data_IF_359922569231
#
_entry.id   IF_359922569231
#
_cell.length_a   1.000
_cell.length_b   1.000
_cell.length_c   1.000
_cell.angle_alpha   90.00
_cell.angle_beta   90.00
_cell.angle_gamma   90.00
#
_symmetry.space_group_name_H-M   'P 1'
#
loop_
_entity.id
_entity.type
_entity.pdbx_description
1 polymer ?
#
# COMPACT_ATOMS: atom_id res chain seq x y z
N UNK A 1 16.36 -32.47 6.51
CA UNK A 1 16.82 -32.11 5.21
C UNK A 1 16.13 -30.68 5.75
N UNK A 2 16.88 -29.67 5.14
CA UNK A 2 16.17 -28.42 5.56
C UNK A 2 15.72 -27.69 4.20
N UNK A 3 14.28 -27.94 3.91
CA UNK A 3 13.22 -27.12 3.41
C UNK A 3 13.81 -25.88 2.92
N UNK A 4 12.90 -25.01 1.66
CA UNK A 4 13.36 -23.99 1.36
C UNK A 4 11.79 -23.32 0.87
N UNK A 5 11.12 -22.55 1.35
CA UNK A 5 9.82 -21.88 0.45
C UNK A 5 10.20 -20.07 -0.16
N UNK A 6 9.67 -19.97 -1.13
CA UNK A 6 9.77 -18.45 -1.58
C UNK A 6 8.41 -18.46 -2.33
N UNK A 7 8.03 -17.01 -1.70
CA UNK A 7 6.63 -16.75 -3.02
C UNK A 7 7.45 -15.27 -3.97
N UNK A 8 7.95 -15.77 -5.08
CA UNK A 8 8.85 -14.73 -6.15
C UNK A 8 8.10 -13.26 -6.37
N UNK A 9 6.66 -13.33 -5.96
CA UNK A 9 5.56 -12.24 -6.16
C UNK A 9 4.97 -11.69 -5.31
N UNK A 10 5.79 -11.69 -3.92
CA UNK A 10 5.40 -11.16 -2.79
C UNK A 10 6.33 -9.92 -2.27
N UNK A 11 6.44 -9.02 -2.10
CA UNK A 11 7.39 -7.99 -1.51
C UNK A 11 6.41 -6.97 -1.51
N UNK A 12 7.70 -5.69 -0.45
CA UNK A 12 7.15 -4.30 -0.35
C UNK A 12 6.56 -4.00 -1.16
N UNK A 13 6.59 -3.70 -2.48
CA UNK A 13 6.20 -3.20 -3.38
C UNK A 13 4.48 -3.40 -3.74
N UNK A 14 4.10 -4.80 -3.35
CA UNK A 14 2.48 -4.72 -3.16
C UNK A 14 2.07 -4.31 -2.43
N UNK A 15 2.41 -4.26 -1.17
CA UNK A 15 1.81 -3.64 -0.44
C UNK A 15 1.98 -1.81 -0.44
N UNK A 16 2.97 -1.27 -1.63
CA UNK A 16 2.90 0.49 -1.63
C UNK A 16 1.50 0.08 -2.86
N UNK A 17 1.33 -0.91 -3.85
CA UNK A 17 0.41 -0.70 -4.48
C UNK A 17 -0.87 -0.89 -3.66
N UNK A 18 -1.06 -1.41 -2.92
CA UNK A 18 -2.53 -1.58 -2.15
C UNK A 18 -3.06 -0.50 -1.87
N UNK A 19 -2.55 0.30 -1.30
CA UNK A 19 -2.21 1.60 -0.36
C UNK A 19 -2.61 2.56 -1.75
N UNK A 20 -1.51 2.74 -2.90
CA UNK A 20 -2.13 3.05 -3.87
C UNK A 20 -3.50 3.04 -4.49
N UNK A 21 -3.74 1.83 -4.15
CA UNK A 21 -5.03 1.66 -5.15
C UNK A 21 -6.14 2.33 -4.42
N UNK A 22 -5.77 2.05 -2.91
CA UNK A 22 -6.95 2.30 -1.75
C UNK A 22 -7.19 4.18 -2.26
N UNK A 23 -5.67 5.13 -2.19
CA UNK A 23 -5.55 6.06 -2.17
C UNK A 23 -6.41 6.73 -3.21
N UNK A 24 -6.19 6.15 -4.98
CA UNK A 24 -6.68 6.16 -5.83
C UNK A 24 -8.30 6.49 -5.88
N UNK A 25 -8.96 5.70 -5.19
CA UNK A 25 -10.30 5.08 -5.17
C UNK A 25 -11.19 6.56 -4.26
N UNK A 26 -10.43 6.74 -2.91
CA UNK A 26 -10.70 7.93 -1.83
C UNK A 26 -10.51 8.81 -2.81
N UNK A 27 -9.38 9.04 -4.03
CA UNK A 27 -9.40 10.35 -4.45
C UNK A 27 -10.33 10.47 -5.98
N UNK A 28 -10.71 9.41 -6.44
CA UNK A 28 -11.81 9.64 -7.63
C UNK A 28 -13.10 9.51 -6.65
N UNK A 29 -13.50 9.40 -5.29
CA UNK A 29 -14.98 9.55 -4.76
C UNK A 29 -14.76 11.00 -4.23
N UNK A 30 -13.91 11.45 -3.97
CA UNK A 30 -13.69 12.95 -3.39
C UNK A 30 -13.58 13.49 -4.08
N UNK A 31 -12.62 13.64 -5.08
CA UNK A 31 -12.00 15.25 -5.70
C UNK A 31 -12.72 14.24 -7.65
N UNK A 32 -12.89 13.31 -7.14
CA UNK A 32 -13.03 13.25 -9.16
C UNK A 32 -11.96 13.01 -10.05
N UNK A 33 -10.84 12.94 -9.05
CA UNK A 33 -9.71 13.18 -9.98
C UNK A 33 -9.22 11.63 -10.19
N UNK A 34 -8.48 11.30 -11.18
CA UNK A 34 -8.00 9.89 -11.80
C UNK A 34 -6.31 10.38 -11.25
N UNK A 35 -5.73 9.85 -10.72
CA UNK A 35 -4.37 9.86 -9.90
C UNK A 35 -3.47 8.89 -11.01
N UNK A 36 -3.91 8.46 -11.71
CA UNK A 36 -3.39 7.95 -13.17
C UNK A 36 -3.10 8.10 -14.37
N UNK A 37 -3.99 9.49 -14.56
CA UNK A 37 -3.88 10.21 -15.54
C UNK A 37 -2.81 10.73 -15.96
N UNK A 38 -1.76 11.03 -15.21
CA UNK A 38 0.10 11.64 -15.27
C UNK A 38 0.72 10.88 -14.67
N UNK A 39 1.61 10.29 -15.21
CA UNK A 39 3.08 9.01 -14.51
C UNK A 39 3.64 10.55 -13.19
N UNK A 40 3.69 11.38 -13.68
CA UNK A 40 4.37 12.53 -12.48
C UNK A 40 3.65 12.26 -11.08
N UNK A 41 2.02 12.12 -11.35
CA UNK A 41 0.78 12.02 -10.16
C UNK A 41 0.79 11.28 -9.43
N UNK A 42 1.22 9.87 -10.16
CA UNK A 42 1.06 8.48 -9.86
C UNK A 42 2.46 8.19 -9.23
N UNK A 43 3.64 8.49 -9.32
CA UNK A 43 5.08 8.65 -8.74
C UNK A 43 5.21 9.17 -7.53
N UNK A 44 4.40 10.98 -7.72
CA UNK A 44 4.56 11.30 -6.12
C UNK A 44 3.47 10.72 -5.72
N UNK A 45 2.15 10.24 -5.48
CA UNK A 45 1.07 9.61 -5.17
C UNK A 45 1.70 8.04 -4.30
N UNK A 46 2.61 7.30 -5.03
CA UNK A 46 4.01 6.10 -4.79
C UNK A 46 4.73 6.32 -3.77
N UNK A 47 4.98 7.71 -3.90
CA UNK A 47 6.19 7.98 -2.79
C UNK A 47 5.88 8.74 -1.47
N UNK A 48 4.40 9.19 -1.58
CA UNK A 48 3.66 9.46 -0.43
C UNK A 48 3.18 8.43 0.16
N UNK A 49 2.50 7.64 -0.61
CA UNK A 49 2.18 5.93 -0.39
C UNK A 49 3.46 5.09 0.70
N UNK A 50 4.39 4.60 -0.04
CA UNK A 50 5.48 4.70 0.75
C UNK A 50 6.22 5.23 1.67
N UNK A 51 6.08 6.25 2.24
CA UNK A 51 6.57 6.95 3.46
C UNK A 51 5.60 6.92 4.29
N UNK A 52 4.20 6.98 4.23
CA UNK A 52 3.20 6.61 5.00
C UNK A 52 3.54 4.69 5.21
N UNK A 53 3.31 3.61 4.47
CA UNK A 53 3.61 2.88 4.83
C UNK A 53 4.73 2.69 5.76
N UNK A 54 5.91 3.30 5.62
CA UNK A 54 7.42 2.98 6.77
C UNK A 54 6.48 3.65 7.74
N UNK A 55 5.99 4.87 7.95
CA UNK A 55 5.25 5.43 9.70
C UNK A 55 4.20 4.66 9.98
N UNK A 56 3.47 3.79 9.34
CA UNK A 56 2.43 3.16 9.70
C UNK A 56 2.99 1.87 10.11
N UNK A 57 4.12 1.47 9.91
CA UNK A 57 5.11 -0.20 10.74
C UNK A 57 5.74 0.28 12.15
N UNK A 58 5.89 1.89 12.30
CA UNK A 58 6.19 2.56 13.74
C UNK A 58 5.03 3.21 14.67
N UNK A 59 3.95 3.75 13.93
CA UNK A 59 2.95 4.50 14.55
C UNK A 59 2.10 3.72 14.77
N UNK A 60 1.05 3.96 15.61
CA UNK A 60 -0.31 3.38 15.46
C UNK A 60 -1.70 4.54 15.51
N UNK A 61 -0.83 6.05 15.41
CA UNK A 61 -2.01 6.55 15.02
C UNK A 61 -2.08 6.77 13.47
N UNK A 62 -3.47 7.20 12.96
CA UNK A 62 -3.58 7.64 11.63
C UNK A 62 -2.84 8.44 10.85
N UNK A 63 -1.94 7.86 9.49
CA UNK A 63 -0.86 8.81 9.07
C UNK A 63 -1.66 9.84 8.09
N UNK A 64 -1.16 10.80 7.93
CA UNK A 64 -2.08 11.71 6.84
C UNK A 64 -1.29 11.66 5.47
N UNK A 65 -1.83 11.06 4.32
CA UNK A 65 -1.66 11.20 2.99
C UNK A 65 -1.99 11.95 1.95
N UNK A 66 -0.82 13.47 2.02
CA UNK A 66 -1.18 14.70 1.57
C UNK A 66 -0.42 14.97 0.02
N UNK A 67 -1.07 15.11 -0.68
CA UNK A 67 0.07 16.10 -1.69
C UNK A 67 -0.70 17.44 -2.37
N UNK A 68 0.78 18.51 -1.85
CA UNK A 68 -0.34 19.74 -2.70
C UNK A 68 0.81 20.18 -4.10
N UNK A 69 -0.67 20.28 -4.61
CA UNK A 69 -0.53 20.79 -6.05
C UNK A 69 -0.14 19.89 -6.74
N UNK A 70 -1.24 18.25 -7.17
CA UNK A 70 -1.28 17.15 -6.99
C UNK A 70 -1.89 17.16 -8.54
N UNK A 71 -2.48 17.18 -9.20
CA UNK A 71 -3.36 17.60 -10.48
C UNK A 71 -4.13 18.61 -10.90
N UNK A 72 -4.24 19.62 -11.83
CA UNK A 72 -4.78 20.71 -12.05
C UNK A 72 -4.95 21.84 -10.59
N UNK A 73 -3.41 21.79 -10.01
CA UNK A 73 -3.38 22.98 -9.11
C UNK A 73 -4.40 22.98 -8.04
N UNK A 74 -4.84 21.35 -7.57
CA UNK A 74 -5.70 20.50 -6.67
C UNK A 74 -4.35 20.06 -5.44
N UNK A 75 -5.04 20.22 -4.41
CA UNK A 75 -4.41 19.59 -3.29
C UNK A 75 -5.41 18.55 -2.70
N UNK A 76 -4.46 17.34 -2.54
CA UNK A 76 -5.49 16.11 -2.30
C UNK A 76 -4.94 16.07 -0.53
N UNK A 77 -5.92 15.63 -0.15
CA UNK A 77 -5.35 15.05 1.39
C UNK A 77 -6.63 13.66 1.93
N UNK A 78 -5.58 12.64 1.87
CA UNK A 78 -6.43 11.53 2.75
C UNK A 78 -5.73 11.51 3.87
N UNK A 79 -6.04 10.43 4.53
CA UNK A 79 -5.48 9.44 5.58
C UNK A 79 -5.79 7.85 5.95
N UNK A 80 -4.76 7.28 6.21
CA UNK A 80 -5.27 5.73 6.89
C UNK A 80 -4.93 5.51 7.87
N UNK A 81 -5.89 4.74 8.47
CA UNK A 81 -5.07 4.18 10.16
C UNK A 81 -4.54 2.47 9.69
N UNK A 82 -3.99 2.31 10.67
CA UNK A 82 -3.24 0.95 10.69
C UNK A 82 -3.99 -0.21 10.67
N UNK A 83 -5.52 -0.07 11.20
CA UNK A 83 -6.28 -0.95 10.97
C UNK A 83 -6.65 -1.24 9.55
N UNK A 84 -7.03 0.31 8.60
CA UNK A 84 -7.49 0.07 7.51
C UNK A 84 -6.12 -0.64 6.44
N UNK A 85 -4.75 -0.27 6.83
CA UNK A 85 -3.48 -1.18 6.34
C UNK A 85 -3.97 -2.31 6.55
N UNK A 86 -3.82 -2.89 7.92
CA UNK A 86 -4.02 -4.30 7.97
C UNK A 86 -5.18 -4.90 7.09
N UNK A 87 -6.60 -4.36 7.14
CA UNK A 87 -7.29 -4.71 6.34
C UNK A 87 -6.71 -5.21 4.45
N UNK A 88 -6.33 -4.18 4.02
CA UNK A 88 -6.02 -3.92 2.62
C UNK A 88 -4.79 -4.92 2.55
N UNK A 89 -4.27 -5.16 3.59
CA UNK A 89 -3.01 -6.32 3.35
C UNK A 89 -3.59 -7.56 3.67
N UNK A 90 -4.29 -8.41 4.54
CA UNK A 90 -5.14 -9.35 4.51
C UNK A 90 -4.60 -10.40 3.45
N UNK A 91 -4.88 -9.69 2.41
CA UNK A 91 -4.35 -11.05 1.03
C UNK A 91 -3.18 -11.32 1.06
N UNK A 92 -2.43 -10.68 1.37
CA UNK A 92 -0.66 -10.30 1.41
C UNK A 92 -0.12 -11.52 2.39
N UNK A 93 -0.69 -11.49 3.74
CA UNK A 93 -0.47 -11.44 4.72
C UNK A 93 -1.04 -13.16 4.73
N UNK A 94 -1.68 -13.86 3.96
CA UNK A 94 -2.78 -14.70 4.28
C UNK A 94 -1.57 -15.61 2.97
N UNK A 95 -0.87 -15.08 1.88
CA UNK A 95 -0.17 -15.80 1.38
C UNK A 95 1.34 -16.06 1.60
N UNK A 96 1.84 -15.10 2.63
CA UNK A 96 2.96 -15.20 3.28
C UNK A 96 2.94 -16.52 4.40
N UNK A 97 1.73 -17.07 5.09
CA UNK A 97 1.13 -17.53 5.62
C UNK A 97 1.31 -19.25 5.40
N UNK A 98 0.90 -19.20 3.63
CA UNK A 98 0.62 -20.54 3.34
C UNK A 98 2.37 -20.80 2.36
N UNK A 99 2.78 -19.95 2.19
CA UNK A 99 4.21 -20.50 1.95
C UNK A 99 5.29 -20.80 3.27
N UNK A 100 4.86 -20.28 4.43
CA UNK A 100 5.16 -20.91 5.83
C UNK A 100 4.69 -22.42 5.73
N UNK A 101 3.44 -22.26 5.82
CA UNK A 101 2.60 -23.72 6.22
C UNK A 101 3.35 -24.64 4.84
N UNK A 102 3.31 -24.34 3.59
CA UNK A 102 4.06 -25.24 3.02
C UNK A 102 5.33 -25.92 3.03
N UNK A 103 6.69 -24.60 3.84
CA UNK A 103 7.88 -25.19 4.16
C UNK A 103 7.90 -25.87 5.24
N UNK A 104 6.81 -25.83 6.09
CA UNK A 104 6.41 -26.57 7.55
C UNK A 104 5.90 -28.27 6.92
N UNK A 105 5.34 -28.18 5.96
CA UNK A 105 5.29 -29.28 5.51
C UNK A 105 5.70 -29.85 4.65
N UNK A 106 7.05 -29.48 3.91
CA UNK A 106 7.94 -30.40 3.27
C UNK A 106 9.67 -30.30 4.03
N UNK A 107 9.59 -29.69 5.01
CA UNK A 107 10.65 -29.91 6.36
C UNK A 107 10.52 -31.54 6.90
#
# INVERSE_FOLDING_TARGET
MVATACDPLLGGRDFDHLILDAMRDDYQKRYKLDSYSTTKAKLRLKAECEKAKKLMSSNVQPIPIGLECFLNDMDVNGKMSRADFEELTKPLLERMRNTIENLLKEA
#
